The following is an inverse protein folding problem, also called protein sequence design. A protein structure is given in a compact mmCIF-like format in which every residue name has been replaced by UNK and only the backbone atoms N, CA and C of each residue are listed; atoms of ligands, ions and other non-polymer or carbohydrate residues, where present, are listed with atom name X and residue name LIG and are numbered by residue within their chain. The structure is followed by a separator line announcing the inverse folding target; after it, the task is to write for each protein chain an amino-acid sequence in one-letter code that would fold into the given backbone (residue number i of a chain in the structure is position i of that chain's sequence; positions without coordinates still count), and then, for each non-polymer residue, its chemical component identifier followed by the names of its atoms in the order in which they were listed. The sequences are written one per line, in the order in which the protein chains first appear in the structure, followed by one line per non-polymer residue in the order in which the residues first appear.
data_IF_492852483404
#
_entry.id   IF_492852483404
#
_cell.length_a   1.000
_cell.length_b   1.000
_cell.length_c   1.000
_cell.angle_alpha   90.00
_cell.angle_beta   90.00
_cell.angle_gamma   90.00
#
_symmetry.space_group_name_H-M   'P 1'
#
loop_
_entity.id
_entity.type
_entity.pdbx_description
1 polymer ?
#
# COMPACT_ATOMS: atom_id res chain seq x y z
N UNK A 1 -19.62 3.70 -7.84
CA UNK A 1 -21.21 2.89 -7.19
C UNK A 1 -22.20 3.83 -6.42
N UNK A 2 -21.66 5.56 -6.67
CA UNK A 2 -22.54 6.53 -6.31
C UNK A 2 -23.60 6.43 -7.63
N UNK A 3 -22.64 6.64 -9.08
CA UNK A 3 -23.60 7.23 -10.24
C UNK A 3 -24.82 5.55 -10.43
N UNK A 4 -24.47 4.64 -10.04
CA UNK A 4 -25.35 3.64 -10.06
C UNK A 4 -26.46 3.24 -9.32
N UNK A 5 -26.38 3.83 -8.06
CA UNK A 5 -27.72 4.61 -7.02
C UNK A 5 -28.67 5.48 -7.78
N UNK A 6 -27.68 6.46 -8.25
CA UNK A 6 -28.23 7.43 -8.32
C UNK A 6 -29.19 7.60 -9.97
N UNK A 7 -28.61 6.27 -10.64
CA UNK A 7 -29.59 5.86 -11.90
C UNK A 7 -31.12 4.92 -11.42
N UNK A 8 -30.56 4.24 -10.22
CA UNK A 8 -31.44 3.68 -10.00
C UNK A 8 -31.81 3.24 -8.44
N UNK A 9 -33.11 3.74 -8.28
CA UNK A 9 -32.98 4.21 -6.54
C UNK A 9 -33.19 3.25 -5.96
N UNK A 10 -33.76 1.75 -6.63
CA UNK A 10 -33.89 0.24 -5.97
C UNK A 10 -32.81 -0.31 -5.91
N UNK A 11 -31.52 0.00 -6.41
CA UNK A 11 -30.02 -0.50 -6.66
C UNK A 11 -29.52 -0.78 -5.05
N UNK A 12 -29.82 -2.11 -5.11
CA UNK A 12 -29.06 -2.66 -3.73
C UNK A 12 -27.46 -3.69 -4.54
N UNK A 13 -26.49 -3.09 -3.92
CA UNK A 13 -25.24 -3.84 -4.38
C UNK A 13 -25.33 -5.38 -3.61
N UNK A 14 -24.91 -6.15 -4.12
CA UNK A 14 -24.38 -7.68 -3.35
C UNK A 14 -23.83 -7.65 -2.25
N UNK A 15 -24.28 -8.06 -1.35
CA UNK A 15 -24.21 -7.85 -0.09
C UNK A 15 -22.59 -8.16 0.24
N UNK A 16 -21.76 -8.96 -0.35
CA UNK A 16 -20.30 -9.17 -0.86
C UNK A 16 -19.83 -7.95 -1.15
N UNK A 17 -20.04 -7.30 -1.73
CA UNK A 17 -19.86 -6.51 -2.68
C UNK A 17 -20.25 -4.83 -1.67
N UNK A 18 -21.13 -4.47 -0.85
CA UNK A 18 -21.56 -4.04 0.13
C UNK A 18 -20.33 -4.19 1.33
N UNK A 19 -20.10 -5.01 2.03
CA UNK A 19 -19.20 -5.44 2.96
C UNK A 19 -17.27 -5.26 2.28
N UNK A 20 -17.50 -4.87 1.34
CA UNK A 20 -15.93 -4.81 0.83
C UNK A 20 -15.97 -3.54 0.74
N UNK A 21 -16.89 -2.86 0.63
CA UNK A 21 -17.08 -1.30 0.25
C UNK A 21 -16.93 -0.83 1.82
N UNK A 22 -17.51 -1.24 3.06
CA UNK A 22 -17.19 -0.68 3.76
C UNK A 22 -16.10 -1.16 4.85
N UNK A 23 -15.65 -2.00 4.28
CA UNK A 23 -14.36 -2.98 4.56
C UNK A 23 -12.92 -1.95 4.61
N UNK A 24 -12.83 -1.29 2.92
CA UNK A 24 -12.07 -0.04 2.35
C UNK A 24 -12.38 0.77 3.09
N UNK A 25 -13.53 0.75 2.86
CA UNK A 25 -13.67 2.59 3.87
C UNK A 25 -13.41 3.20 5.06
N UNK A 26 -13.52 1.71 5.87
CA UNK A 26 -12.36 2.09 7.05
C UNK A 26 -11.16 2.02 7.13
N UNK A 27 -10.94 0.87 6.88
CA UNK A 27 -8.79 0.75 6.59
C UNK A 27 -8.36 1.26 5.30
N UNK A 28 -9.13 2.50 4.99
CA UNK A 28 -8.40 3.25 3.75
C UNK A 28 -7.25 3.87 3.85
N UNK A 29 -6.06 3.84 3.80
CA UNK A 29 -4.88 4.91 4.75
C UNK A 29 -4.73 5.88 4.19
N UNK A 30 -5.24 6.53 2.64
CA UNK A 30 -5.58 7.38 2.01
C UNK A 30 -6.62 8.47 1.69
N UNK A 31 -7.08 9.34 2.52
CA UNK A 31 -7.79 10.10 2.21
C UNK A 31 -8.24 11.20 1.05
N UNK A 32 -6.43 11.35 0.78
CA UNK A 32 -6.46 12.28 -0.54
C UNK A 32 -5.93 11.38 -2.15
N UNK A 33 -6.54 11.36 -2.69
CA UNK A 33 -6.28 10.90 -4.11
C UNK A 33 -5.28 11.20 -4.62
N UNK A 34 -4.54 12.55 -4.48
CA UNK A 34 -3.57 13.15 -4.92
C UNK A 34 -2.48 12.73 -4.18
N UNK A 35 -2.48 12.50 -2.69
CA UNK A 35 -1.78 11.71 -2.15
C UNK A 35 -1.37 10.31 -2.31
N UNK A 36 -2.21 9.76 -2.45
CA UNK A 36 -2.19 8.35 -3.28
C UNK A 36 -1.58 8.12 -4.12
N UNK A 37 -1.68 8.91 -4.99
CA UNK A 37 -0.91 9.01 -6.54
C UNK A 37 0.46 9.28 -6.53
N UNK A 38 0.89 10.45 -5.59
CA UNK A 38 2.22 10.50 -5.04
C UNK A 38 2.88 9.59 -4.44
N UNK A 39 2.40 8.56 -3.41
CA UNK A 39 2.73 7.61 -3.01
C UNK A 39 2.80 6.21 -4.21
N UNK A 40 2.13 6.37 -4.59
CA UNK A 40 2.32 4.97 -6.07
C UNK A 40 3.66 5.59 -6.88
N UNK A 41 3.54 6.84 -7.08
CA UNK A 41 4.65 7.02 -8.15
C UNK A 41 5.82 7.15 -7.36
N UNK A 42 6.23 7.39 -6.09
CA UNK A 42 7.48 7.57 -5.05
C UNK A 42 7.31 5.77 -4.89
N UNK A 43 7.14 5.08 -4.75
CA UNK A 43 7.24 3.80 -4.44
C UNK A 43 7.48 3.02 -5.83
N UNK A 44 6.96 3.05 -6.99
CA UNK A 44 7.04 2.79 -8.19
C UNK A 44 8.46 3.00 -8.80
N UNK A 45 9.05 3.93 -8.33
CA UNK A 45 10.43 4.08 -8.46
C UNK A 45 11.83 3.21 -7.93
N UNK A 46 11.13 2.80 -6.75
CA UNK A 46 12.24 1.96 -5.89
C UNK A 46 11.99 0.90 -5.87
N UNK A 47 11.94 0.29 -7.41
CA UNK A 47 11.64 -1.08 -7.65
C UNK A 47 10.98 -2.03 -7.01
N UNK A 48 10.43 -2.10 -5.91
CA UNK A 48 9.73 -2.55 -5.37
C UNK A 48 8.88 -3.64 -6.31
N UNK A 49 8.28 -5.05 -5.64
CA UNK A 49 7.65 -5.86 -6.39
C UNK A 49 5.87 -5.36 -6.25
N UNK A 50 5.37 -5.24 -7.36
CA UNK A 50 3.82 -4.21 -7.07
C UNK A 50 3.31 -5.16 -5.79
N UNK A 51 3.43 -6.48 -5.08
CA UNK A 51 2.73 -6.84 -3.95
C UNK A 51 3.42 -6.29 -2.73
N UNK A 52 4.76 -6.13 -2.45
CA UNK A 52 5.33 -5.31 -1.72
C UNK A 52 4.89 -4.42 -1.51
N UNK A 53 4.76 -3.48 -2.28
CA UNK A 53 3.78 -2.01 -2.35
C UNK A 53 3.04 -2.18 -1.89
N UNK A 54 2.44 -2.66 -2.32
CA UNK A 54 0.41 -2.98 -2.13
C UNK A 54 0.17 -3.19 -0.51
N UNK A 55 1.41 -4.26 0.17
CA UNK A 55 1.48 -4.57 1.52
C UNK A 55 1.84 -3.67 2.25
N UNK A 56 2.86 -2.27 1.68
CA UNK A 56 3.49 -1.74 2.99
C UNK A 56 2.14 -0.54 2.55
N UNK A 57 1.78 -0.08 1.68
CA UNK A 57 0.82 1.05 1.82
C UNK A 57 -0.79 0.83 2.36
N UNK A 58 -1.33 -0.56 2.59
CA UNK A 58 -2.01 -1.06 2.91
C UNK A 58 -1.63 -1.45 4.82
N UNK A 59 -0.69 -1.80 5.13
CA UNK A 59 -0.50 -2.26 6.16
C UNK A 59 0.44 -0.94 6.95
N UNK A 60 0.51 0.33 6.42
CA UNK A 60 1.40 1.07 6.75
C UNK A 60 2.26 0.70 7.88
N UNK A 61 3.27 -0.03 7.96
CA UNK A 61 4.36 -0.03 9.18
C UNK A 61 5.10 0.81 9.83
N UNK A 62 5.38 1.17 10.88
CA UNK A 62 6.19 1.97 11.60
C UNK A 62 7.34 2.31 11.74
N UNK A 63 7.92 1.12 11.09
CA UNK A 63 9.93 0.91 10.77
C UNK A 63 9.82 -0.42 9.93
N UNK A 64 11.29 -0.14 9.82
CA UNK A 64 11.40 -1.53 9.42
C UNK A 64 11.88 -3.45 10.03
N UNK A 65 11.72 -3.16 11.07
CA UNK A 65 11.77 -4.35 12.25
C UNK A 65 10.09 -4.94 11.99
N UNK A 66 8.77 -4.07 12.15
CA UNK A 66 8.02 -4.28 11.79
C UNK A 66 7.63 -4.56 9.97
N UNK A 67 7.82 -3.67 9.04
CA UNK A 67 7.44 -3.94 7.69
C UNK A 67 8.40 -5.13 7.29
N UNK A 68 9.57 -5.46 7.85
CA UNK A 68 10.12 -7.19 7.51
C UNK A 68 9.78 -8.33 8.14
N UNK A 69 9.10 -7.73 9.50
CA UNK A 69 8.18 -9.23 10.27
C UNK A 69 6.77 -9.52 9.09
N UNK A 70 5.97 -8.77 9.05
CA UNK A 70 4.86 -8.51 8.18
C UNK A 70 5.06 -9.00 6.79
N UNK A 71 6.14 -8.13 6.05
CA UNK A 71 6.49 -8.60 5.01
C UNK A 71 8.11 -9.28 4.66
N UNK A 72 7.96 -10.80 4.66
CA UNK A 72 9.24 -11.15 4.88
C UNK A 72 10.01 -11.19 3.96
N UNK A 73 9.35 -11.28 2.35
CA UNK A 73 10.18 -10.85 1.14
C UNK A 73 10.84 -9.66 0.89
N UNK A 74 10.58 -8.69 1.80
CA UNK A 74 11.59 -7.19 2.16
C UNK A 74 12.96 -7.76 2.16
N UNK A 75 13.38 -8.70 2.92
CA UNK A 75 14.40 -9.19 3.14
C UNK A 75 14.28 -10.31 2.80
N UNK A 76 15.48 -9.90 1.27
CA UNK A 76 15.73 -10.99 0.33
C UNK A 76 17.31 -11.68 1.17
N UNK A 77 17.27 -13.35 1.00
CA UNK A 77 18.53 -13.27 1.50
C UNK A 77 19.68 -13.02 0.56
N UNK A 78 20.74 -12.13 0.90
CA UNK A 78 21.43 -11.66 0.33
C UNK A 78 22.33 -12.50 -0.97
N UNK A 79 22.53 -13.75 -0.75
CA UNK A 79 23.04 -14.75 -1.36
C UNK A 79 22.49 -15.19 -2.57
N UNK A 80 20.93 -15.46 -2.40
CA UNK A 80 20.66 -15.96 -3.15
C UNK A 80 19.75 -15.37 -4.63
N UNK A 81 19.63 -14.10 -4.67
CA UNK A 81 19.13 -13.32 -5.27
C UNK A 81 20.19 -12.05 -6.21
N UNK A 82 20.18 -11.96 -7.50
CA UNK A 82 21.07 -10.94 -8.37
C UNK A 82 20.51 -9.58 -7.51
N UNK A 83 21.86 -9.07 -7.76
CA UNK A 83 21.94 -7.56 -6.98
C UNK A 83 20.65 -6.63 -7.59
N UNK A 84 19.99 -6.34 -8.63
CA UNK A 84 19.28 -6.08 -9.26
C UNK A 84 17.90 -6.57 -8.42
N UNK A 85 17.84 -7.42 -7.82
CA UNK A 85 16.50 -8.32 -6.90
C UNK A 85 16.77 -8.31 -5.58
N UNK A 86 17.88 -7.54 -4.76
CA UNK A 86 17.91 -7.79 -3.48
C UNK A 86 16.98 -6.80 -3.07
N UNK A 87 16.28 -6.88 -1.61
CA UNK A 87 15.51 -6.15 -0.66
C UNK A 87 16.32 -4.89 -0.63
N UNK A 88 15.35 -3.96 0.03
CA UNK A 88 16.30 -2.64 0.50
C UNK A 88 16.98 -2.76 2.02
N UNK A 89 17.99 -2.07 1.61
CA UNK A 89 18.77 -2.20 3.08
C UNK A 89 17.85 -1.59 4.46
N UNK A 90 18.22 -1.85 5.46
CA UNK A 90 16.85 -0.94 6.44
C UNK A 90 17.19 0.12 6.55
N UNK A 91 18.11 0.71 6.60
CA UNK A 91 18.62 2.13 6.53
C UNK A 91 17.55 2.51 5.16
N UNK A 92 17.26 1.98 4.30
CA UNK A 92 16.49 2.40 3.25
C UNK A 92 15.13 2.65 3.47
N UNK A 93 14.76 1.27 3.75
CA UNK A 93 13.37 0.79 3.89
C UNK A 93 12.46 2.02 5.00
N UNK A 94 13.69 2.10 6.00
CA UNK A 94 12.94 2.77 7.07
C UNK A 94 12.76 5.19 6.39
N UNK A 95 13.61 5.14 5.12
CA UNK A 95 13.85 6.04 5.15
C UNK A 95 12.64 6.04 3.65
N UNK A 96 11.84 4.79 2.74
CA UNK A 96 10.72 4.85 2.17
C UNK A 96 9.87 5.36 3.49
N UNK A 97 9.62 4.03 4.31
CA UNK A 97 8.73 3.95 4.92
C UNK A 97 8.35 5.33 5.80
N UNK A 98 9.21 6.42 6.25
CA UNK A 98 9.40 8.28 6.75
C UNK A 98 8.31 8.87 5.14
N UNK A 99 8.93 8.39 4.06
CA UNK A 99 8.48 9.15 2.90
C UNK A 99 7.15 8.74 2.73
N UNK A 100 6.36 7.50 2.54
CA UNK A 100 4.80 7.20 3.12
C UNK A 100 4.30 7.97 3.86
N UNK A 101 4.38 7.85 4.73
CA UNK A 101 3.67 8.17 6.16
C UNK A 101 3.79 9.80 5.75
N UNK A 102 4.94 10.76 5.26
CA UNK A 102 4.50 11.82 4.81
C UNK A 102 3.94 12.30 4.13
N UNK A 103 4.03 11.66 2.41
CA UNK A 103 2.84 11.76 1.72
C UNK A 103 1.54 11.60 2.05
N UNK A 104 1.47 10.56 2.65
CA UNK A 104 -0.10 9.98 3.12
C UNK A 104 -0.65 11.23 3.77
N UNK A 105 0.11 12.33 4.93
CA UNK A 105 -0.69 13.63 5.22
C UNK A 105 -0.72 14.80 4.58
N UNK A 106 0.02 14.66 3.15
CA UNK A 106 -0.32 15.80 2.53
C UNK A 106 -1.81 16.39 1.49
#
# INVERSE_FOLDING_TARGET
MRQRREEKPTFQPQPLVQKTLEYVQKFNCGTNPEAVQAMRNYIESIGLRPYEWGLIANLMPEDSDEATKLIPSLVDNPEDLPEEQRGLAGDELDRLLAEVQNLRHA
#
